data_IF_679490619761
#
_entry.id   IF_679490619761
#
_cell.length_a   1.000
_cell.length_b   1.000
_cell.length_c   1.000
_cell.angle_alpha   90.00
_cell.angle_beta   90.00
_cell.angle_gamma   90.00
#
_symmetry.space_group_name_H-M   'P 1'
#
loop_
_entity.id
_entity.type
_entity.pdbx_description
1 polymer ?
#
# COMPACT_ATOMS: atom_id res chain seq x y z
N UNK A 1 10.93 -9.65 18.52
CA UNK A 1 12.47 -9.89 17.43
C UNK A 1 12.49 -8.74 16.92
N UNK A 2 11.73 -7.57 17.12
CA UNK A 2 12.01 -6.10 16.49
C UNK A 2 11.73 -5.13 17.53
N UNK A 3 13.05 -4.53 17.96
CA UNK A 3 13.47 -3.41 18.88
C UNK A 3 13.16 -2.15 17.91
N UNK A 4 13.34 -1.87 16.85
CA UNK A 4 12.90 -0.53 16.60
C UNK A 4 11.47 -0.01 16.61
N UNK A 5 11.69 1.47 16.64
CA UNK A 5 10.38 2.35 16.86
C UNK A 5 9.14 2.00 15.37
N UNK A 6 7.98 2.09 15.36
CA UNK A 6 7.13 1.70 14.65
C UNK A 6 7.50 2.32 13.17
N UNK A 7 7.87 3.78 13.45
CA UNK A 7 8.28 4.82 12.00
C UNK A 7 9.63 4.10 11.24
N UNK A 8 10.27 3.84 12.03
CA UNK A 8 11.76 3.16 11.20
C UNK A 8 10.79 1.94 10.76
N UNK A 9 9.84 1.08 11.54
CA UNK A 9 9.23 -0.12 10.45
C UNK A 9 8.80 0.43 9.33
N UNK A 10 8.00 1.19 9.69
CA UNK A 10 7.00 1.79 8.04
C UNK A 10 7.88 2.24 7.34
N UNK A 11 9.05 2.96 7.40
CA UNK A 11 10.08 3.57 6.66
C UNK A 11 11.15 2.54 5.86
N UNK A 12 11.20 1.33 6.74
CA UNK A 12 11.84 -0.24 6.23
C UNK A 12 10.66 -0.65 5.32
N UNK A 13 9.43 -0.61 5.09
CA UNK A 13 8.41 -1.36 4.31
C UNK A 13 8.34 -0.45 3.55
N UNK A 14 7.88 0.83 3.42
CA UNK A 14 7.84 1.64 2.37
C UNK A 14 8.91 1.75 1.54
N UNK A 15 10.13 1.51 1.48
CA UNK A 15 11.47 1.35 1.07
C UNK A 15 11.56 0.40 0.17
N UNK A 16 10.35 -0.81 0.43
CA UNK A 16 10.37 -2.13 -0.76
C UNK A 16 8.80 -1.79 -1.77
N UNK A 17 9.60 -1.88 -3.07
CA UNK A 17 8.90 -1.19 -3.88
C UNK A 17 7.75 -2.43 -5.01
N UNK A 18 8.48 -4.03 -4.83
CA UNK A 18 7.23 -4.59 -4.85
C UNK A 18 6.72 -5.17 -4.63
N UNK A 19 5.83 -5.63 -4.55
CA UNK A 19 4.56 -6.51 -4.36
C UNK A 19 4.90 -7.79 -3.32
N UNK A 20 5.92 -8.71 -4.17
CA UNK A 20 6.31 -10.00 -4.14
C UNK A 20 7.24 -9.93 -2.19
N UNK A 21 7.94 -8.84 -2.35
CA UNK A 21 8.77 -8.16 -1.32
C UNK A 21 8.46 -7.89 -0.18
N UNK A 22 7.10 -7.25 -0.10
CA UNK A 22 6.49 -6.87 0.72
C UNK A 22 5.56 -7.82 1.64
N UNK A 23 5.30 -9.08 0.63
CA UNK A 23 4.44 -10.12 0.98
C UNK A 23 5.20 -10.79 2.02
N UNK A 24 6.76 -11.12 1.19
CA UNK A 24 7.33 -11.76 1.76
C UNK A 24 8.20 -11.41 3.50
N UNK A 25 8.30 -10.18 3.60
CA UNK A 25 8.96 -9.33 4.96
C UNK A 25 7.70 -9.51 5.97
N UNK A 26 6.07 -9.62 5.84
CA UNK A 26 4.87 -9.35 5.93
C UNK A 26 4.78 -10.96 6.85
N UNK A 27 5.29 -12.24 5.96
CA UNK A 27 5.01 -13.26 6.53
C UNK A 27 6.23 -13.79 7.27
N UNK A 28 7.42 -12.91 7.68
CA UNK A 28 8.28 -13.23 8.47
C UNK A 28 8.09 -13.52 9.73
N UNK A 29 7.08 -12.75 10.05
CA UNK A 29 6.79 -12.51 11.69
C UNK A 29 4.97 -11.53 11.79
N UNK A 30 4.93 -11.77 12.91
CA UNK A 30 3.81 -11.09 13.23
C UNK A 30 3.92 -9.69 13.44
N UNK A 31 4.88 -9.01 13.93
CA UNK A 31 5.38 -7.87 13.64
C UNK A 31 4.70 -7.23 12.42
N UNK A 32 5.50 -7.25 11.66
CA UNK A 32 5.82 -7.58 10.04
C UNK A 32 4.53 -7.49 9.27
N UNK A 33 3.90 -8.05 9.60
CA UNK A 33 2.49 -8.14 9.16
C UNK A 33 1.22 -7.80 9.92
N UNK A 34 1.58 -6.86 11.16
CA UNK A 34 0.60 -5.73 11.34
C UNK A 34 0.88 -4.61 10.76
N UNK A 35 2.35 -4.19 10.56
CA UNK A 35 2.81 -2.99 9.83
C UNK A 35 2.56 -3.50 8.16
N UNK A 36 3.10 -4.05 7.61
CA UNK A 36 2.30 -4.17 6.11
C UNK A 36 1.24 -4.42 5.72
N UNK A 37 0.40 -5.26 6.12
CA UNK A 37 -0.89 -5.55 6.07
C UNK A 37 -2.23 -4.96 6.84
N UNK A 38 -2.91 -4.01 6.41
CA UNK A 38 -3.48 -3.88 5.29
C UNK A 38 -2.61 -3.05 4.43
N UNK A 39 -1.96 -1.70 5.26
CA UNK A 39 -1.27 -0.60 5.05
C UNK A 39 -0.90 -0.87 3.51
N UNK A 40 0.40 -1.21 3.77
CA UNK A 40 1.11 -1.23 2.14
C UNK A 40 0.85 -2.30 1.41
N UNK A 41 0.61 -3.66 1.68
CA UNK A 41 -0.04 -4.56 0.88
C UNK A 41 -1.15 -4.35 0.06
N UNK A 42 -2.15 -3.39 0.52
CA UNK A 42 -3.44 -3.32 -0.44
C UNK A 42 -3.18 -2.15 -0.89
N UNK A 43 -2.58 -1.00 -0.90
CA UNK A 43 -2.28 -0.07 -1.36
C UNK A 43 -1.11 0.15 -2.64
N UNK A 44 0.09 -0.95 -2.39
CA UNK A 44 1.00 -0.86 -3.16
C UNK A 44 0.80 -1.07 -4.70
N UNK A 45 -0.54 -1.50 -4.66
CA UNK A 45 -0.99 -1.68 -6.32
C UNK A 45 -2.24 -1.42 -6.72
N UNK A 46 -2.97 -0.56 -6.70
CA UNK A 46 -4.50 0.15 -7.22
C UNK A 46 -5.28 -0.30 -8.81
N UNK A 47 -5.67 -0.69 -8.76
CA UNK A 47 -6.32 -0.91 -10.28
C UNK A 47 -8.01 -0.36 -10.12
N UNK A 48 -7.99 0.96 -10.93
CA UNK A 48 -9.33 1.40 -10.51
C UNK A 48 -9.70 2.20 -11.60
N UNK A 49 -11.02 2.61 -11.86
CA UNK A 49 -11.41 3.09 -12.77
C UNK A 49 -11.60 4.67 -12.80
N UNK A 50 -11.33 5.69 -13.37
CA UNK A 50 -11.32 7.45 -13.15
C UNK A 50 -12.81 7.49 -12.56
N UNK A 51 -14.01 6.69 -12.67
CA UNK A 51 -15.23 7.44 -12.32
C UNK A 51 -15.66 6.46 -10.70
N UNK A 52 -14.56 5.91 -10.14
CA UNK A 52 -14.47 5.85 -9.19
C UNK A 52 -14.09 6.78 -8.29
N UNK A 53 -15.01 7.36 -8.48
CA UNK A 53 -14.75 8.46 -7.21
C UNK A 53 -14.70 8.65 -5.74
N UNK A 54 -15.27 7.90 -4.89
CA UNK A 54 -15.45 7.67 -4.10
C UNK A 54 -13.83 7.06 -3.02
N UNK A 55 -13.22 6.41 -4.10
CA UNK A 55 -11.81 5.41 -3.18
C UNK A 55 -11.18 6.86 -4.02
N UNK A 56 -11.06 7.71 -5.19
CA UNK A 56 -10.10 8.67 -5.53
C UNK A 56 -9.96 9.58 -3.91
N UNK A 57 -11.53 10.59 -3.53
CA UNK A 57 -11.33 10.88 -2.43
C UNK A 57 -10.83 10.42 -1.38
N UNK A 58 -11.22 8.77 -0.94
CA UNK A 58 -10.27 8.07 -0.16
C UNK A 58 -8.56 8.07 0.33
N UNK A 59 -8.38 8.16 -1.20
CA UNK A 59 -6.87 8.33 -1.11
C UNK A 59 -6.22 9.60 -1.13
N UNK A 60 -7.15 10.52 -1.71
CA UNK A 60 -6.61 12.31 -1.21
C UNK A 60 -7.13 12.75 0.39
N UNK A 61 -8.04 12.18 0.74
CA UNK A 61 -8.04 12.83 2.16
C UNK A 61 -7.22 11.58 3.15
N UNK A 62 -6.16 10.49 2.49
CA UNK A 62 -5.47 9.87 3.54
C UNK A 62 -4.14 9.64 2.79
N UNK A 63 -3.38 10.68 2.54
CA UNK A 63 -1.93 11.08 2.08
C UNK A 63 -0.68 9.74 2.67
N UNK A 64 -1.32 9.18 3.72
CA UNK A 64 -0.39 8.54 4.37
C UNK A 64 -0.14 6.66 3.65
N UNK A 65 -2.06 6.85 3.11
CA UNK A 65 -2.03 5.37 2.36
C UNK A 65 -1.84 5.28 0.59
N UNK A 66 -2.36 6.82 0.45
CA UNK A 66 -1.99 7.36 -0.90
C UNK A 66 -0.27 7.12 -1.05
N UNK A 67 0.68 7.60 -0.36
CA UNK A 67 1.96 7.15 -0.18
C UNK A 67 3.16 6.19 -0.36
N UNK A 68 1.96 5.12 -0.25
CA UNK A 68 2.42 3.23 -0.15
C UNK A 68 2.16 2.93 -1.75
N UNK A 69 1.37 3.64 -2.55
CA UNK A 69 1.00 3.50 -4.23
C UNK A 69 2.68 3.10 -4.80
N UNK A 70 2.57 2.15 -5.20
CA UNK A 70 3.69 1.99 -6.67
C UNK A 70 3.20 1.98 -7.88
N UNK A 71 2.14 0.80 -8.00
CA UNK A 71 1.16 0.37 -9.09
C UNK A 71 0.44 1.49 -9.21
N UNK A 72 0.22 2.52 -10.07
CA UNK A 72 -0.82 2.90 -10.37
C UNK A 72 -1.83 2.70 -12.11
N UNK A 73 -3.23 1.77 -11.96
CA UNK A 73 -3.83 1.51 -13.30
C UNK A 73 -5.07 2.22 -13.01
N UNK A 74 -5.21 2.80 -14.15
CA UNK A 74 -6.37 4.09 -14.48
C UNK A 74 -7.35 3.37 -15.74
N UNK A 75 -8.08 2.47 -15.28
CA UNK A 75 -9.20 2.30 -16.34
C UNK A 75 -10.23 3.22 -16.89
N UNK A 76 -10.59 3.76 -18.34
CA UNK A 76 -11.41 4.30 -18.84
C UNK A 76 -12.50 3.30 -18.54
N UNK A 77 -13.60 3.71 -18.15
CA UNK A 77 -14.78 3.03 -18.29
C UNK A 77 -15.96 3.34 -19.43
N UNK A 78 -15.76 4.80 -20.13
CA UNK A 78 -15.77 4.94 -21.17
C UNK A 78 -16.03 4.39 -22.34
N UNK A 79 -15.03 2.92 -22.36
CA UNK A 79 -14.93 2.70 -24.15
C UNK A 79 -15.66 1.26 -23.94
N UNK A 80 -16.31 0.81 -23.29
CA UNK A 80 -17.35 -0.10 -23.82
C UNK A 80 -19.14 -0.36 -23.87
#
# INVERSE_FOLDING_TARGET
LLRLPFDTLELIAGALDERPDLLSLALSCSTWKGIIIPRHLEYCEIFLSADHISIWRHLAERPSLASNVRKLVISDSKFY
#
